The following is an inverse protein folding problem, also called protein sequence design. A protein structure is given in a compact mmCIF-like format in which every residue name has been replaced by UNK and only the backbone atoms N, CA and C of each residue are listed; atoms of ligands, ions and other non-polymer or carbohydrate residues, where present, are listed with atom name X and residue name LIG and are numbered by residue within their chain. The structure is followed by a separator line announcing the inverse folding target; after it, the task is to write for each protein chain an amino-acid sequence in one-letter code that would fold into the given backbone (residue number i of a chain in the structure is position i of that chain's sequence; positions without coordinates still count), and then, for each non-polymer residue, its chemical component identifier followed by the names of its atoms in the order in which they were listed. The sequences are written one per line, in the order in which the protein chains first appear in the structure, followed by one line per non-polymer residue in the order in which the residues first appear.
data_IF_880238458483
#
_entry.id   IF_880238458483
#
_cell.length_a   1.000
_cell.length_b   1.000
_cell.length_c   1.000
_cell.angle_alpha   90.00
_cell.angle_beta   90.00
_cell.angle_gamma   90.00
#
_symmetry.space_group_name_H-M   'P 1'
#
loop_
_entity.id
_entity.type
_entity.pdbx_description
1 polymer ?
#
# COMPACT_ATOMS: atom_id res chain seq x y z
N UNK A 1 23.52 -16.53 -0.76
CA UNK A 1 21.93 -15.56 -0.96
C UNK A 1 21.33 -16.16 -0.20
N UNK A 2 20.91 -15.51 0.74
CA UNK A 2 20.18 -15.90 2.18
C UNK A 2 18.54 -14.99 1.38
N UNK A 3 17.81 -16.15 0.84
CA UNK A 3 16.42 -15.86 0.09
C UNK A 3 15.56 -15.52 1.55
N UNK A 4 14.94 -14.15 1.21
CA UNK A 4 13.88 -13.50 2.29
C UNK A 4 12.89 -14.57 2.71
N UNK A 5 12.27 -15.08 3.86
CA UNK A 5 11.61 -16.00 3.85
C UNK A 5 10.24 -15.50 3.94
N UNK A 6 9.83 -15.84 3.39
CA UNK A 6 8.14 -16.32 2.46
C UNK A 6 7.07 -16.47 3.92
N UNK A 7 6.57 -15.92 4.13
CA UNK A 7 5.19 -16.11 4.84
C UNK A 7 4.21 -15.90 4.86
N UNK A 8 2.89 -16.74 4.55
CA UNK A 8 1.42 -16.73 4.32
C UNK A 8 0.85 -16.62 5.46
N UNK A 9 -0.41 -15.57 5.42
CA UNK A 9 -0.78 -15.92 6.42
C UNK A 9 -2.97 -15.73 5.54
N UNK A 10 -3.56 -17.13 5.74
CA UNK A 10 -4.40 -17.19 4.60
C UNK A 10 -5.55 -17.54 5.64
N UNK A 11 -6.74 -16.41 5.41
CA UNK A 11 -8.02 -16.65 6.41
C UNK A 11 -8.95 -17.38 5.51
N UNK A 12 -9.82 -17.98 6.18
CA UNK A 12 -10.79 -18.60 5.10
C UNK A 12 -12.34 -18.45 5.80
N UNK A 13 -13.42 -18.40 5.17
CA UNK A 13 -14.76 -18.57 5.86
C UNK A 13 -15.10 -19.87 6.38
N UNK A 14 -15.87 -19.87 7.98
CA UNK A 14 -15.57 -21.26 8.72
C UNK A 14 -16.97 -21.20 8.64
N UNK A 15 -17.86 -22.52 8.46
CA UNK A 15 -17.11 -24.05 7.83
C UNK A 15 -17.64 -23.76 6.56
N UNK A 16 -17.13 -23.31 5.19
CA UNK A 16 -17.95 -23.60 4.22
C UNK A 16 -16.48 -24.46 3.61
N UNK A 17 -16.88 -25.89 3.37
CA UNK A 17 -16.05 -27.21 2.54
C UNK A 17 -16.59 -26.73 1.12
N UNK A 18 -16.02 -25.19 0.41
CA UNK A 18 -16.29 -25.21 -0.88
C UNK A 18 -14.69 -26.16 -1.91
N UNK A 19 -15.12 -26.84 -2.88
CA UNK A 19 -13.74 -27.17 -3.26
C UNK A 19 -13.19 -26.44 -3.77
N UNK A 20 -13.06 -25.41 -4.43
CA UNK A 20 -11.90 -24.61 -4.73
C UNK A 20 -11.16 -23.54 -3.38
N UNK A 21 -12.15 -23.62 -2.32
CA UNK A 21 -11.13 -23.32 -1.70
C UNK A 21 -10.35 -24.22 -0.55
N UNK A 22 -10.91 -25.70 -0.23
CA UNK A 22 -10.23 -26.47 -0.02
C UNK A 22 -8.66 -26.66 -1.14
N UNK A 23 -9.07 -26.90 -2.08
CA UNK A 23 -7.84 -26.84 -3.04
C UNK A 23 -6.82 -25.96 -3.08
N UNK A 24 -7.23 -24.50 -2.68
CA UNK A 24 -6.14 -23.10 -2.79
C UNK A 24 -5.39 -23.52 -1.58
N UNK A 25 -6.30 -24.02 -0.33
CA UNK A 25 -5.10 -24.52 0.55
C UNK A 25 -4.80 -25.55 0.48
N UNK A 26 -5.05 -26.56 0.29
CA UNK A 26 -4.28 -27.55 -0.36
C UNK A 26 -2.81 -27.05 -1.13
N UNK A 27 -3.06 -26.80 -1.76
CA UNK A 27 -2.06 -26.21 -2.79
C UNK A 27 -0.56 -25.16 -1.56
N UNK A 28 -1.77 -24.06 -0.99
CA UNK A 28 -0.40 -23.45 -0.08
C UNK A 28 0.29 -24.65 0.81
N UNK A 29 -0.33 -25.18 1.34
CA UNK A 29 0.43 -26.54 2.19
C UNK A 29 1.41 -27.31 1.23
N UNK A 30 0.91 -27.54 0.25
CA UNK A 30 2.34 -27.91 -0.76
C UNK A 30 3.35 -26.93 -0.67
N UNK A 31 2.96 -25.92 -1.22
CA UNK A 31 4.24 -24.75 -1.28
C UNK A 31 5.07 -24.88 -0.16
N UNK A 32 4.07 -24.98 1.13
CA UNK A 32 5.33 -24.92 2.15
C UNK A 32 6.07 -26.07 2.94
N UNK A 33 5.51 -27.76 2.00
CA UNK A 33 6.06 -28.66 2.16
C UNK A 33 6.87 -28.42 0.90
N UNK A 34 7.00 -28.08 -0.12
CA UNK A 34 8.22 -27.60 -1.26
C UNK A 34 9.46 -26.80 -0.79
N UNK A 35 8.99 -25.96 0.24
CA UNK A 35 9.77 -24.63 0.51
C UNK A 35 9.83 -23.62 -0.15
N UNK A 36 8.76 -23.57 -0.97
CA UNK A 36 8.48 -22.13 -1.93
C UNK A 36 8.17 -21.16 -1.04
N UNK A 37 7.57 -21.47 0.31
CA UNK A 37 6.41 -20.44 1.28
C UNK A 37 7.71 -21.08 2.52
N UNK A 38 7.87 -20.26 3.33
CA UNK A 38 8.60 -21.04 4.18
C UNK A 38 7.49 -21.26 5.62
N UNK A 39 6.76 -20.68 5.94
CA UNK A 39 5.56 -20.74 6.86
C UNK A 39 3.81 -20.06 6.46
N UNK A 40 2.94 -21.22 6.65
CA UNK A 40 1.87 -21.23 6.05
C UNK A 40 1.04 -20.99 7.33
N UNK A 41 0.22 -19.99 7.88
CA UNK A 41 -0.74 -19.74 8.82
C UNK A 41 -2.48 -19.95 8.70
N UNK A 42 -2.64 -20.72 8.89
CA UNK A 42 -4.30 -20.76 8.27
C UNK A 42 -5.21 -19.92 9.65
N UNK A 43 -5.96 -19.29 9.27
CA UNK A 43 -7.05 -18.16 10.25
C UNK A 43 -8.71 -18.70 9.73
N UNK A 44 -9.06 -18.45 10.42
CA UNK A 44 -10.61 -18.50 10.23
C UNK A 44 -11.66 -17.31 10.60
N UNK A 45 -12.26 -17.02 9.90
CA UNK A 45 -13.37 -15.33 9.64
C UNK A 45 -14.69 -15.65 9.70
N UNK A 46 -15.21 -14.64 10.28
CA UNK A 46 -16.62 -14.40 10.33
C UNK A 46 -17.17 -13.95 8.77
N UNK A 47 -18.20 -14.29 8.20
CA UNK A 47 -18.57 -13.87 7.07
C UNK A 47 -19.14 -12.62 6.91
N UNK A 48 -19.58 -11.85 8.11
CA UNK A 48 -20.10 -10.50 8.48
C UNK A 48 -19.57 -9.92 9.89
N UNK A 49 -18.99 -8.79 9.91
CA UNK A 49 -18.30 -8.42 11.12
C UNK A 49 -19.48 -6.86 11.01
N UNK A 50 -19.83 -6.64 12.43
CA UNK A 50 -20.69 -5.17 12.71
C UNK A 50 -19.10 -4.29 13.05
N UNK A 51 -19.06 -2.82 12.82
CA UNK A 51 -18.33 -1.79 12.41
C UNK A 51 -18.43 -0.99 13.78
N UNK A 52 -18.13 -1.93 15.02
CA UNK A 52 -18.38 -0.66 15.93
C UNK A 52 -17.34 -1.08 17.47
N UNK A 53 -17.02 -0.18 18.12
CA UNK A 53 -15.87 -0.47 19.31
C UNK A 53 -15.98 -1.85 20.43
N UNK A 54 -17.63 -2.33 20.25
CA UNK A 54 -17.85 -3.17 20.81
C UNK A 54 -18.33 -4.81 20.32
N UNK A 55 -17.88 -4.44 19.07
CA UNK A 55 -17.79 -6.07 18.45
C UNK A 55 -16.95 -7.02 18.81
N UNK A 56 -17.58 -8.25 19.11
CA UNK A 56 -16.93 -9.25 19.69
C UNK A 56 -15.90 -10.05 18.18
N UNK A 57 -15.31 -8.85 17.39
CA UNK A 57 -14.08 -9.29 16.42
C UNK A 57 -13.67 -8.16 15.92
N UNK A 58 -13.11 -7.59 17.10
CA UNK A 58 -12.02 -6.11 16.63
C UNK A 58 -10.75 -7.13 16.19
N UNK A 59 -10.84 -8.06 15.86
CA UNK A 59 -9.38 -8.66 15.48
C UNK A 59 -9.36 -8.30 13.66
N UNK A 60 -10.62 -9.03 13.03
CA UNK A 60 -10.92 -8.74 11.91
C UNK A 60 -11.16 -7.18 11.72
N UNK A 61 -11.67 -6.55 12.12
CA UNK A 61 -11.78 -4.51 11.80
C UNK A 61 -10.40 -4.56 12.12
N UNK A 62 -9.38 -4.29 12.88
CA UNK A 62 -8.00 -4.24 12.76
C UNK A 62 -7.17 -4.93 11.55
N UNK A 63 -7.34 -6.32 11.55
CA UNK A 63 -7.01 -6.84 10.34
C UNK A 63 -7.01 -6.15 8.66
N UNK A 64 -8.72 -5.72 9.09
CA UNK A 64 -9.02 -4.74 7.80
C UNK A 64 -8.44 -3.36 7.68
N UNK A 65 -8.18 -3.04 8.37
CA UNK A 65 -7.72 -1.21 8.69
C UNK A 65 -6.61 -1.46 8.06
N UNK A 66 -5.74 -2.12 8.39
CA UNK A 66 -4.21 -2.84 8.19
C UNK A 66 -4.05 -2.91 6.47
N UNK A 67 -4.88 -3.55 6.40
CA UNK A 67 -5.34 -3.88 4.57
C UNK A 67 -5.83 -2.78 3.90
N UNK A 68 -6.18 -2.03 4.77
CA UNK A 68 -7.08 -0.60 3.60
C UNK A 68 -5.57 0.44 3.63
N UNK A 69 -4.60 0.25 5.09
CA UNK A 69 -3.49 0.94 4.85
C UNK A 69 -2.78 0.58 3.93
N UNK A 70 -2.45 -0.59 3.57
CA UNK A 70 -1.74 -1.34 2.84
C UNK A 70 -1.89 -1.05 1.21
N UNK A 71 -3.40 -1.07 1.19
CA UNK A 71 -3.36 -0.91 0.05
C UNK A 71 -3.69 0.31 -0.76
N UNK A 72 -4.12 1.91 0.30
CA UNK A 72 -3.75 3.08 -0.07
C UNK A 72 -2.43 3.06 -0.42
N UNK A 73 -1.24 2.69 0.04
CA UNK A 73 0.01 2.65 -0.22
C UNK A 73 0.28 2.29 -1.41
N UNK A 74 -0.25 1.52 -1.74
CA UNK A 74 -0.03 1.11 -3.09
C UNK A 74 -1.02 1.08 -4.58
N UNK A 75 -1.52 2.46 -4.13
CA UNK A 75 -2.52 2.40 -5.31
C UNK A 75 -3.52 1.08 -5.91
N UNK A 76 -3.79 0.47 -4.47
CA UNK A 76 -4.74 -0.78 -5.19
C UNK A 76 -5.74 -0.62 -4.18
N UNK A 77 -6.80 -1.14 -4.20
CA UNK A 77 -7.94 -1.45 -3.25
C UNK A 77 -8.69 -2.66 -3.23
N UNK A 78 -8.59 -3.40 -1.80
CA UNK A 78 -9.03 -4.51 -1.48
C UNK A 78 -10.87 -4.30 -1.55
N UNK A 79 -11.32 -3.66 -1.74
CA UNK A 79 -12.79 -3.52 -2.45
C UNK A 79 -13.00 -3.75 -3.98
N UNK A 80 -13.80 -4.73 -4.69
CA UNK A 80 -15.03 -4.91 -4.10
C UNK A 80 -14.81 -6.17 -3.14
N UNK A 81 -13.76 -7.35 -3.12
CA UNK A 81 -13.66 -8.28 -2.28
C UNK A 81 -14.14 -8.24 -0.64
N UNK A 82 -13.73 -7.01 0.13
CA UNK A 82 -14.33 -6.24 1.04
C UNK A 82 -15.78 -5.93 0.88
N UNK A 83 -16.73 -5.93 1.18
CA UNK A 83 -17.91 -5.29 1.51
C UNK A 83 -18.98 -4.01 2.41
N UNK A 84 -18.73 -3.40 2.31
CA UNK A 84 -19.38 -2.70 3.64
C UNK A 84 -21.25 -2.74 3.44
N UNK A 85 -21.91 -2.64 4.34
CA UNK A 85 -23.55 -2.98 4.19
C UNK A 85 -23.81 -2.17 5.40
N UNK A 86 -25.05 -1.26 5.21
CA UNK A 86 -25.58 -1.37 6.44
C UNK A 86 -26.70 -1.89 6.44
N UNK A 87 -27.34 -2.23 7.63
CA UNK A 87 -28.40 -2.97 7.75
C UNK A 87 -29.29 -2.18 8.94
N UNK A 88 -30.80 -2.23 8.92
CA UNK A 88 -31.55 -1.34 9.77
C UNK A 88 -32.45 -2.66 9.94
N UNK A 89 -32.50 -2.28 11.63
CA UNK A 89 -33.43 -3.51 12.25
C UNK A 89 -34.75 -3.13 12.37
N UNK A 90 -35.81 -3.97 13.14
CA UNK A 90 -37.21 -3.51 12.49
C UNK A 90 -37.73 -2.84 14.06
N UNK A 91 -36.84 -2.39 14.97
CA UNK A 91 -36.92 -1.33 15.66
C UNK A 91 -36.03 -0.04 15.27
N UNK A 92 -35.69 0.20 14.17
CA UNK A 92 -35.29 1.45 13.53
C UNK A 92 -34.19 1.35 13.81
N UNK A 93 -32.77 0.53 14.24
CA UNK A 93 -31.42 0.82 15.01
C UNK A 93 -30.91 0.23 13.39
N UNK A 94 -29.61 1.28 13.08
CA UNK A 94 -28.85 1.06 12.20
C UNK A 94 -27.23 1.11 12.63
N UNK A 95 -27.07 -0.59 11.86
CA UNK A 95 -25.68 -0.66 11.97
C UNK A 95 -24.98 -1.14 10.56
N UNK A 96 -23.62 -0.81 10.73
CA UNK A 96 -22.51 -0.55 9.58
C UNK A 96 -21.78 -2.24 9.95
N UNK A 97 -22.03 -2.93 8.63
CA UNK A 97 -21.49 -4.14 8.49
C UNK A 97 -20.52 -4.32 7.94
N UNK A 98 -19.02 -4.60 7.89
CA UNK A 98 -18.31 -5.51 7.40
C UNK A 98 -18.11 -7.06 6.63
N UNK A 99 -18.49 -7.32 4.99
CA UNK A 99 -18.66 -8.41 5.01
C UNK A 99 -17.25 -8.92 4.01
N UNK A 100 -16.61 -9.36 5.00
CA UNK A 100 -14.93 -10.63 4.37
C UNK A 100 -15.21 -11.42 2.79
N UNK A 101 -14.16 -11.61 2.88
CA UNK A 101 -14.44 -12.43 1.07
C UNK A 101 -14.53 -14.09 1.79
N UNK A 102 -14.27 -14.65 0.42
CA UNK A 102 -14.23 -16.26 1.00
C UNK A 102 -13.04 -16.94 1.78
N UNK A 103 -11.87 -15.95 0.96
CA UNK A 103 -10.45 -16.12 1.25
C UNK A 103 -9.80 -15.16 0.97
N UNK A 104 -8.84 -14.81 1.65
CA UNK A 104 -8.07 -13.58 1.88
C UNK A 104 -6.54 -13.75 2.05
N UNK A 105 -5.83 -13.90 1.59
CA UNK A 105 -4.38 -14.17 1.27
C UNK A 105 -3.03 -12.67 2.11
N UNK A 106 -2.57 -12.94 3.22
CA UNK A 106 -1.46 -12.02 3.14
C UNK A 106 -0.33 -12.51 2.57
N UNK A 107 0.60 -12.14 1.99
CA UNK A 107 2.10 -12.46 1.53
C UNK A 107 2.87 -11.26 2.55
N UNK A 108 4.11 -12.20 3.06
CA UNK A 108 5.17 -11.47 4.13
C UNK A 108 5.98 -11.74 3.35
N UNK A 109 7.21 -10.96 3.17
CA UNK A 109 8.73 -11.32 2.32
C UNK A 109 9.57 -10.21 3.85
N UNK A 110 10.15 -11.06 4.60
CA UNK A 110 11.09 -10.63 5.98
C UNK A 110 9.94 -10.25 6.79
N UNK A 111 9.49 -10.74 7.16
CA UNK A 111 8.26 -9.92 8.15
C UNK A 111 7.05 -8.83 7.64
N UNK A 112 7.64 -7.95 6.53
CA UNK A 112 6.99 -6.99 5.95
C UNK A 112 6.00 -7.46 4.49
N UNK A 113 4.45 -6.91 5.07
CA UNK A 113 3.43 -7.27 4.44
C UNK A 113 3.39 -6.26 3.17
N UNK A 114 3.75 -7.53 2.23
CA UNK A 114 4.18 -7.54 0.64
C UNK A 114 2.77 -7.20 -0.49
N UNK A 115 1.66 -8.09 0.31
CA UNK A 115 0.70 -8.20 -0.82
C UNK A 115 -0.59 -8.96 -0.16
N UNK A 116 -1.36 -8.28 0.00
CA UNK A 116 -2.82 -8.42 0.23
C UNK A 116 -3.79 -9.01 -0.86
N UNK A 117 -4.75 -10.64 -1.11
CA UNK A 117 -4.78 -11.09 -2.31
C UNK A 117 -6.31 -11.33 -1.84
N UNK A 118 -7.87 -11.31 -2.82
CA UNK A 118 -7.44 -10.33 -3.87
C UNK A 118 -7.69 -9.33 -3.60
N UNK A 119 -7.75 -8.56 -4.06
CA UNK A 119 -7.70 -6.95 -4.68
C UNK A 119 -7.60 -6.36 -6.12
N UNK A 120 -7.99 -5.01 -6.13
CA UNK A 120 -8.51 -4.35 -7.27
C UNK A 120 -7.80 -3.17 -7.21
N UNK A 121 -7.42 -3.12 -8.76
CA UNK A 121 -5.84 -1.71 -9.31
C UNK A 121 -7.06 -1.12 -9.61
N UNK A 122 -6.78 0.24 -9.28
CA UNK A 122 -7.82 1.36 -9.11
C UNK A 122 -7.77 2.22 -10.75
N UNK A 123 -6.63 1.84 -11.56
CA UNK A 123 -6.71 2.72 -12.70
C UNK A 123 -7.13 1.72 -14.06
N UNK A 124 -6.86 -0.28 -13.71
CA UNK A 124 -7.44 -0.79 -14.56
C UNK A 124 -8.75 -1.07 -14.41
N UNK A 125 -9.29 -1.19 -12.97
CA UNK A 125 -10.79 -2.24 -12.76
C UNK A 125 -10.06 -3.78 -12.84
N UNK A 126 -8.53 -3.77 -12.90
CA UNK A 126 -8.52 -5.30 -12.89
C UNK A 126 -8.31 -5.91 -11.27
N UNK A 127 -8.77 -7.30 -11.48
CA UNK A 127 -8.40 -7.80 -9.93
C UNK A 127 -7.61 -8.68 -9.83
N UNK A 128 -6.65 -8.63 -8.88
CA UNK A 128 -5.86 -9.74 -8.56
C UNK A 128 -6.33 -10.94 -7.83
N UNK A 129 -6.49 -12.18 -8.15
CA UNK A 129 -7.13 -13.23 -7.68
C UNK A 129 -6.00 -13.88 -6.30
N UNK A 130 -6.90 -14.39 -5.31
CA UNK A 130 -6.14 -15.68 -4.54
C UNK A 130 -5.66 -17.12 -5.59
N UNK A 131 -6.27 -17.23 -6.87
CA UNK A 131 -5.91 -18.23 -7.35
C UNK A 131 -4.33 -17.86 -8.32
N UNK A 132 -4.53 -16.53 -8.56
CA UNK A 132 -3.31 -15.63 -9.27
C UNK A 132 -2.14 -15.96 -8.59
N UNK A 133 -2.43 -15.44 -7.44
CA UNK A 133 -1.40 -15.36 -5.99
C UNK A 133 -0.74 -16.52 -5.56
N UNK A 134 -1.50 -17.92 -5.51
CA UNK A 134 -1.02 -19.12 -5.51
C UNK A 134 -0.55 -19.35 -6.61
N UNK A 135 -0.78 -19.18 -7.92
CA UNK A 135 -0.07 -20.22 -9.06
C UNK A 135 1.50 -19.36 -9.13
N UNK A 136 1.60 -18.02 -8.63
CA UNK A 136 2.48 -17.34 -8.41
C UNK A 136 3.71 -17.69 -7.48
N UNK A 137 3.08 -18.07 -6.22
CA UNK A 137 3.59 -18.96 -4.81
C UNK A 137 4.31 -20.08 -5.47
N UNK A 138 3.71 -20.85 -6.41
CA UNK A 138 4.18 -22.47 -6.52
C UNK A 138 5.11 -22.41 -7.72
N UNK A 139 5.70 -21.52 -8.25
CA UNK A 139 7.19 -21.16 -8.59
C UNK A 139 8.22 -20.72 -8.18
N UNK A 140 8.02 -20.67 -7.06
CA UNK A 140 8.57 -19.87 -6.08
C UNK A 140 9.48 -18.26 -6.30
N UNK A 141 8.15 -17.58 -6.98
CA UNK A 141 7.82 -16.08 -7.15
C UNK A 141 7.01 -15.65 -6.09
N UNK A 142 7.73 -14.57 -5.51
CA UNK A 142 6.41 -13.52 -4.84
C UNK A 142 5.51 -13.06 -5.60
N UNK A 143 4.02 -13.01 -5.53
CA UNK A 143 2.78 -12.59 -6.58
C UNK A 143 2.81 -10.50 -6.27
N UNK A 144 2.75 -10.55 -7.75
CA UNK A 144 2.59 -8.76 -7.97
C UNK A 144 1.18 -8.48 -7.98
N UNK A 145 0.56 -7.02 -7.92
CA UNK A 145 1.72 -5.86 -7.06
C UNK A 145 2.51 -6.40 -5.72
N UNK A 146 3.12 -5.94 -5.34
CA UNK A 146 4.16 -5.51 -4.11
C UNK A 146 3.65 -3.98 -4.00
N UNK A 147 2.29 -3.41 -4.66
CA UNK A 147 2.35 -2.35 -5.77
C UNK A 147 3.46 -1.80 -6.25
N UNK A 148 4.04 -1.16 -7.79
CA UNK A 148 4.74 -0.41 -7.06
C UNK A 148 4.33 0.70 -6.00
N UNK A 149 5.82 1.04 -5.19
CA UNK A 149 5.44 2.09 -4.03
C UNK A 149 4.95 3.58 -5.26
N UNK A 150 4.28 4.32 -5.48
CA UNK A 150 3.49 4.88 -5.94
C UNK A 150 5.50 5.89 -6.33
N UNK A 151 5.79 5.57 -7.54
CA UNK A 151 7.23 6.16 -7.66
C UNK A 151 6.89 7.69 -7.05
N UNK A 152 7.19 7.87 -5.85
CA UNK A 152 7.58 8.89 -5.40
C UNK A 152 9.00 9.56 -6.88
N UNK A 153 7.70 9.91 -8.11
CA UNK A 153 8.39 11.09 -8.83
C UNK A 153 8.05 12.33 -7.61
N UNK A 154 8.07 12.12 -6.34
CA UNK A 154 8.26 13.55 -5.54
C UNK A 154 9.92 13.78 -6.67
N UNK A 155 9.80 14.45 -7.17
CA UNK A 155 10.89 15.18 -7.82
C UNK A 155 12.26 14.85 -7.26
N UNK A 156 12.53 13.76 -7.56
CA UNK A 156 14.12 13.34 -7.25
C UNK A 156 15.00 14.23 -7.89
N UNK A 157 14.59 14.97 -6.68
CA UNK A 157 15.74 16.16 -6.82
C UNK A 157 17.27 15.95 -6.29
N UNK A 158 18.54 15.68 -7.06
CA UNK A 158 19.38 14.38 -7.01
C UNK A 158 20.45 15.80 -6.25
N UNK A 159 20.04 16.28 -5.57
CA UNK A 159 20.92 17.67 -5.16
C UNK A 159 21.38 18.35 -5.95
N UNK A 160 20.99 18.28 -7.67
CA UNK A 160 21.58 19.08 -8.84
C UNK A 160 21.32 19.92 -9.39
N UNK A 161 21.87 21.12 -9.62
CA UNK A 161 20.86 22.64 -9.87
C UNK A 161 20.74 22.27 -11.23
N UNK A 162 18.98 22.56 -11.53
CA UNK A 162 18.53 23.04 -12.39
C UNK A 162 18.94 23.41 -13.65
N UNK A 163 19.78 24.72 -13.36
CA UNK A 163 20.56 25.10 -14.43
C UNK A 163 21.83 24.69 -15.24
N UNK A 164 22.92 24.57 -14.70
CA UNK A 164 23.86 23.76 -14.49
C UNK A 164 24.38 22.58 -14.13
N UNK A 165 23.24 21.57 -13.69
CA UNK A 165 23.50 20.24 -13.45
C UNK A 165 24.83 19.94 -12.44
N UNK A 166 25.26 21.00 -11.50
CA UNK A 166 26.47 21.27 -10.62
C UNK A 166 25.50 20.34 -9.17
N UNK A 167 26.04 20.15 -8.26
CA UNK A 167 25.62 19.75 -6.72
C UNK A 167 25.40 21.01 -5.64
N UNK A 168 24.43 20.85 -5.69
CA UNK A 168 23.27 22.01 -4.55
C UNK A 168 23.89 21.89 -2.81
N UNK A 169 24.06 22.74 -2.47
CA UNK A 169 24.36 22.72 -1.00
C UNK A 169 22.70 23.25 -0.56
N UNK A 170 22.28 22.62 0.71
CA UNK A 170 21.22 22.82 1.06
C UNK A 170 21.78 23.66 2.93
N UNK A 171 21.47 24.58 3.11
CA UNK A 171 21.29 25.56 4.26
C UNK A 171 19.68 25.85 4.65
N UNK A 172 19.29 24.57 5.50
CA UNK A 172 17.54 25.19 5.95
C UNK A 172 16.62 24.79 5.20
N UNK A 173 16.76 24.52 4.00
CA UNK A 173 15.61 23.89 2.80
C UNK A 173 16.08 25.56 2.00
N UNK A 174 16.95 26.23 2.10
CA UNK A 174 17.51 26.84 0.74
C UNK A 174 18.87 26.16 0.32
N UNK A 175 18.48 26.23 -1.00
CA UNK A 175 19.57 25.19 -1.77
C UNK A 175 20.45 26.30 -2.85
N UNK A 176 21.85 26.14 -2.50
CA UNK A 176 22.67 27.17 -3.20
C UNK A 176 23.16 26.53 -4.40
N UNK A 177 23.61 26.71 -5.71
CA UNK A 177 24.64 26.07 -6.79
C UNK A 177 25.90 27.31 -6.59
N UNK A 178 27.06 26.46 -6.02
CA UNK A 178 28.68 27.04 -6.06
C UNK A 178 28.80 27.65 -7.49
N UNK A 179 28.46 26.81 -8.03
CA UNK A 179 29.07 26.93 -9.88
C UNK A 179 28.70 28.29 -10.59
N UNK A 180 27.22 28.14 -10.61
CA UNK A 180 26.46 29.37 -11.89
C UNK A 180 25.95 30.34 -10.61
N UNK A 181 26.45 30.07 -9.23
CA UNK A 181 25.06 30.61 -8.28
C UNK A 181 23.43 30.75 -8.30
N UNK A 182 23.27 29.71 -8.54
CA UNK A 182 21.53 29.35 -8.75
C UNK A 182 21.15 29.85 -7.03
N UNK A 183 19.88 29.68 -6.83
CA UNK A 183 19.26 29.61 -5.51
C UNK A 183 17.77 29.30 -5.53
N UNK A 184 17.14 28.38 -5.05
CA UNK A 184 15.74 28.75 -4.21
C UNK A 184 15.55 27.18 -3.68
N UNK A 185 14.52 27.15 -3.31
CA UNK A 185 13.88 26.21 -2.82
C UNK A 185 13.24 25.36 -3.55
N UNK A 186 12.60 24.52 -2.22
CA UNK A 186 11.82 23.38 -3.14
C UNK A 186 10.45 23.68 -2.64
N UNK A 187 9.14 23.27 -3.66
CA UNK A 187 7.94 23.35 -3.98
C UNK A 187 7.24 22.39 -3.06
N UNK A 188 5.94 22.65 -2.46
CA UNK A 188 4.75 21.17 -2.18
C UNK A 188 4.41 20.16 -3.08
N UNK A 189 5.61 20.24 -4.37
CA UNK A 189 5.35 19.48 -5.73
C UNK A 189 6.93 18.46 -5.19
N UNK A 190 7.86 19.09 -4.48
CA UNK A 190 9.09 18.52 -4.92
C UNK A 190 10.44 19.31 -5.76
N UNK A 191 9.71 20.29 -6.17
CA UNK A 191 10.95 20.92 -7.32
C UNK A 191 11.16 21.81 -7.25
N UNK A 192 12.89 22.05 -7.55
CA UNK A 192 13.80 23.46 -7.43
C UNK A 192 12.78 24.60 -8.09
N UNK A 193 12.60 25.60 -7.45
CA UNK A 193 12.06 26.66 -7.78
C UNK A 193 13.37 27.91 -7.11
N UNK A 194 13.50 28.65 -8.57
CA UNK A 194 14.38 29.98 -8.34
C UNK A 194 13.87 30.55 -7.34
N UNK A 195 14.56 31.36 -6.40
CA UNK A 195 13.91 32.91 -5.81
C UNK A 195 14.52 34.06 -6.62
N UNK A 196 13.64 34.40 -7.53
CA UNK A 196 14.00 36.07 -8.15
C UNK A 196 13.58 36.84 -6.99
N UNK A 197 14.90 37.31 -6.70
CA UNK A 197 14.59 38.38 -5.64
C UNK A 197 14.12 39.91 -6.44
N UNK A 198 13.12 40.20 -5.68
CA UNK A 198 12.47 40.97 -5.97
C UNK A 198 13.40 42.61 -6.24
N UNK A 199 13.66 42.85 -7.19
CA UNK A 199 14.32 44.03 -7.43
C UNK A 199 14.66 45.14 -6.86
N UNK A 200 14.94 45.34 -5.89
CA UNK A 200 15.28 46.23 -5.23
C UNK A 200 15.40 47.28 -5.95
N UNK A 201 14.02 48.21 -6.01
CA UNK A 201 14.15 49.90 -6.82
C UNK A 201 15.32 50.70 -5.84
N UNK A 202 16.10 51.31 -6.73
CA UNK A 202 17.05 52.44 -6.53
C UNK A 202 15.90 53.29 -6.43
N UNK A 203 15.74 53.68 -5.05
CA UNK A 203 15.25 55.14 -4.82
C UNK A 203 16.46 55.87 -4.56
N UNK A 204 16.82 56.63 -5.80
CA UNK A 204 17.51 57.77 -5.87
C UNK A 204 17.07 59.17 -4.51
N UNK A 205 17.43 59.50 -4.05
CA UNK A 205 17.23 60.28 -3.14
C UNK A 205 17.16 62.17 -3.71
N UNK A 206 16.41 62.71 -3.98
CA UNK A 206 16.29 63.90 -4.44
C UNK A 206 16.30 65.13 -3.31
N UNK A 207 17.76 65.85 -3.39
CA UNK A 207 17.58 66.60 -1.95
C UNK A 207 17.30 68.07 -2.68
N UNK A 208 16.70 68.87 -2.02
CA UNK A 208 16.66 69.96 -2.00
C UNK A 208 17.43 71.25 -2.01
#
# INVERSE_FOLDING_TARGET
MTESPITIVCHVRAPLLLEPVDSQVETLQACESEGTVDDLLLRSWPKEVTRSETSPHQEVLETFERFESWADRRGVSIRPPFRERTRTSLTGETRELLMTPLLCLEVYEDDELVGVFPHSDDETDETATTDEAIATLRTGEVPTPLGELPTESAGENDGTCPDCGDQLVDGQGLFACRECGWLGTVDDAGQFVSQESPTRAEETPTIP
#
